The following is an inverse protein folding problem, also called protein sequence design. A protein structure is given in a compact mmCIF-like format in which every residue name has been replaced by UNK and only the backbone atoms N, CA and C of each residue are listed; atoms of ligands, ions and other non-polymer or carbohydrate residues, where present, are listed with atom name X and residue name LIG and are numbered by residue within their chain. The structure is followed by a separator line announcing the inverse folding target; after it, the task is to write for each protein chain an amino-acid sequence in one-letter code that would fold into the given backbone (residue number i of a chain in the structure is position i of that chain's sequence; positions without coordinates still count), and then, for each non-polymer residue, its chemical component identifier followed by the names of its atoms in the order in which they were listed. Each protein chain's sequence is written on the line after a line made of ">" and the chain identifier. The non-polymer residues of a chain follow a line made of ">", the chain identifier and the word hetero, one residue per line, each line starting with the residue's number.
data_IF_636331383222
#
_entry.id   IF_636331383222
#
_cell.length_a   1.000
_cell.length_b   1.000
_cell.length_c   1.000
_cell.angle_alpha   90.00
_cell.angle_beta   90.00
_cell.angle_gamma   90.00
#
_symmetry.space_group_name_H-M   'P 1'
#
loop_
_entity.id
_entity.type
_entity.pdbx_description
1 polymer ?
#
# COMPACT_ATOMS: atom_id res chain seq x y z
N UNK A 1 -67.64 19.71 5.02
CA UNK A 1 -66.62 19.84 4.94
C UNK A 1 -65.83 19.70 3.70
N UNK A 2 -65.55 21.18 3.38
CA UNK A 2 -65.68 21.71 2.38
C UNK A 2 -64.07 21.60 1.45
N UNK A 3 -64.22 21.24 -0.21
CA UNK A 3 -63.33 21.24 -1.14
C UNK A 3 -61.80 21.54 -0.89
N UNK A 4 -61.82 22.33 -0.32
CA UNK A 4 -60.97 23.68 0.23
C UNK A 4 -59.61 22.99 0.75
N UNK A 5 -59.73 22.31 1.74
CA UNK A 5 -59.00 21.88 2.76
C UNK A 5 -58.59 20.36 2.26
N UNK A 6 -59.19 19.63 1.18
CA UNK A 6 -58.90 18.71 0.21
C UNK A 6 -57.87 18.71 -0.38
N UNK A 7 -57.87 19.86 -0.92
CA UNK A 7 -56.85 20.80 -1.89
C UNK A 7 -55.57 20.81 -1.38
N UNK A 8 -55.62 21.36 0.50
CA UNK A 8 -54.29 21.79 0.92
C UNK A 8 -53.64 20.20 1.56
N UNK A 9 -54.20 19.11 2.30
CA UNK A 9 -53.67 18.28 2.24
C UNK A 9 -52.73 17.71 1.58
N UNK A 10 -53.22 18.01 0.37
CA UNK A 10 -52.93 17.29 -1.06
C UNK A 10 -51.56 17.64 -1.03
N UNK A 11 -51.35 19.16 -1.33
CA UNK A 11 -50.40 20.05 -1.37
C UNK A 11 -49.54 19.65 -0.25
N UNK A 12 -49.61 19.92 1.01
CA UNK A 12 -49.08 19.14 2.23
C UNK A 12 -48.41 17.96 2.13
N UNK A 13 -49.27 16.71 1.71
CA UNK A 13 -48.57 15.16 1.71
C UNK A 13 -47.46 15.05 0.13
N UNK A 14 -47.99 16.49 -0.87
CA UNK A 14 -46.94 15.80 -1.49
C UNK A 14 -45.23 16.61 -1.42
N UNK A 15 -45.53 18.15 -0.49
CA UNK A 15 -44.42 18.19 -0.53
C UNK A 15 -43.78 17.60 0.74
N UNK A 16 -44.50 16.60 1.69
CA UNK A 16 -43.59 16.24 2.38
C UNK A 16 -43.05 14.90 2.35
N UNK A 17 -43.89 14.47 0.83
CA UNK A 17 -43.26 13.50 0.24
C UNK A 17 -41.99 13.92 -0.80
N UNK A 18 -42.11 14.87 -1.45
CA UNK A 18 -41.09 15.54 -2.01
C UNK A 18 -39.64 15.35 -0.66
N UNK A 19 -39.79 16.60 0.36
CA UNK A 19 -38.87 16.72 1.08
C UNK A 19 -38.12 15.37 1.73
N UNK A 20 -39.46 14.40 1.66
CA UNK A 20 -38.78 13.22 2.20
C UNK A 20 -37.84 12.25 0.71
N UNK A 21 -38.04 11.91 0.11
CA UNK A 21 -37.64 11.72 -0.99
C UNK A 21 -35.76 12.35 -1.24
N UNK A 22 -35.81 14.24 -0.91
CA UNK A 22 -34.56 14.36 -1.02
C UNK A 22 -33.94 14.26 -0.23
N UNK A 23 -34.39 14.41 1.49
CA UNK A 23 -33.64 13.93 2.68
C UNK A 23 -33.15 12.12 2.19
N UNK A 24 -34.05 11.47 1.77
CA UNK A 24 -33.27 10.05 1.43
C UNK A 24 -32.00 10.03 0.83
N UNK A 25 -32.49 10.88 -0.25
CA UNK A 25 -31.11 11.14 -1.64
C UNK A 25 -29.83 11.88 -0.99
N UNK A 26 -29.87 12.50 -0.08
CA UNK A 26 -28.89 13.18 0.60
C UNK A 26 -28.46 12.19 1.65
N UNK A 27 -29.13 11.83 2.22
CA UNK A 27 -28.31 10.71 3.26
C UNK A 27 -28.01 9.35 2.91
N UNK A 28 -28.70 9.19 1.48
CA UNK A 28 -28.18 7.91 0.69
C UNK A 28 -27.00 7.90 -0.04
N UNK A 29 -26.14 9.61 -0.67
CA UNK A 29 -25.64 10.14 -1.09
C UNK A 29 -24.07 10.77 0.30
N UNK A 30 -24.62 10.63 1.42
CA UNK A 30 -23.72 10.96 2.21
C UNK A 30 -22.62 9.89 2.99
N UNK A 31 -23.47 8.84 3.33
CA UNK A 31 -22.92 7.56 3.75
C UNK A 31 -22.27 6.78 2.89
N UNK A 32 -22.81 6.53 1.41
CA UNK A 32 -22.30 5.75 0.40
C UNK A 32 -20.90 6.47 0.32
N UNK A 33 -20.20 7.81 0.35
CA UNK A 33 -19.10 8.37 -0.16
C UNK A 33 -17.81 7.73 0.90
N UNK A 34 -18.54 8.32 2.12
CA UNK A 34 -17.11 7.66 3.36
C UNK A 34 -17.21 6.32 3.53
N UNK A 35 -18.30 5.34 3.18
CA UNK A 35 -18.10 3.40 3.21
C UNK A 35 -16.84 3.10 2.56
N UNK A 36 -17.40 3.48 1.35
CA UNK A 36 -16.27 3.50 0.30
C UNK A 36 -14.40 3.89 0.55
N UNK A 37 -14.71 5.01 0.78
CA UNK A 37 -13.37 5.65 1.14
C UNK A 37 -12.93 4.88 2.74
N UNK A 38 -13.59 4.60 3.52
CA UNK A 38 -13.01 3.40 4.69
C UNK A 38 -12.40 2.59 4.24
N UNK A 39 -13.41 1.77 3.62
CA UNK A 39 -13.05 0.01 2.64
C UNK A 39 -11.73 0.42 2.25
N UNK A 40 -11.35 1.55 1.45
CA UNK A 40 -10.40 1.83 0.50
C UNK A 40 -8.87 1.97 1.30
N UNK A 41 -9.14 3.01 2.64
CA UNK A 41 -7.82 3.42 3.79
C UNK A 41 -7.94 1.65 4.45
N UNK A 42 -8.68 0.79 4.46
CA UNK A 42 -8.57 -0.32 5.36
C UNK A 42 -7.70 -1.22 4.46
N UNK A 43 -8.44 -1.49 3.31
CA UNK A 43 -7.90 -2.23 2.15
C UNK A 43 -5.94 -1.03 1.92
N UNK A 44 -5.78 -0.30 1.67
CA UNK A 44 -4.36 -0.18 1.67
C UNK A 44 -3.83 -0.23 2.76
N UNK A 45 -3.72 -0.30 4.40
CA UNK A 45 -3.58 -0.42 5.49
C UNK A 45 -2.70 -1.62 5.39
N UNK A 46 -3.96 -2.48 5.51
CA UNK A 46 -3.97 -3.77 5.22
C UNK A 46 -2.71 -4.38 4.42
N UNK A 47 -2.38 -3.64 3.24
CA UNK A 47 -0.97 -4.01 2.49
C UNK A 47 -0.02 -3.17 2.63
N UNK A 48 0.00 -2.30 3.42
CA UNK A 48 1.33 -1.75 3.78
C UNK A 48 1.51 -1.75 5.31
N UNK A 49 0.99 -2.80 5.91
CA UNK A 49 0.96 -3.51 7.14
C UNK A 49 1.56 -4.74 7.29
N UNK A 50 1.25 -5.19 5.42
CA UNK A 50 2.54 -6.32 5.09
C UNK A 50 3.40 -6.59 4.59
N UNK A 51 4.57 -5.30 4.40
CA UNK A 51 5.22 -4.96 3.79
C UNK A 51 6.43 -5.48 4.98
N UNK A 52 6.48 -5.33 5.97
CA UNK A 52 7.61 -5.92 6.44
C UNK A 52 7.66 -7.90 6.07
N UNK A 53 6.45 -8.58 5.97
CA UNK A 53 6.57 -9.95 5.87
C UNK A 53 7.60 -10.02 4.04
N UNK A 54 7.05 -9.35 3.61
CA UNK A 54 7.41 -9.01 1.73
C UNK A 54 9.24 -8.37 1.95
N UNK A 55 9.32 -7.83 2.63
CA UNK A 55 11.10 -7.73 3.37
C UNK A 55 11.54 -8.53 3.85
N UNK A 56 10.95 -9.63 4.21
CA UNK A 56 11.37 -10.68 5.04
C UNK A 56 11.49 -11.88 3.76
N UNK A 57 10.37 -12.01 3.15
CA UNK A 57 10.39 -12.46 2.09
C UNK A 57 11.72 -12.26 0.59
N UNK A 58 12.07 -10.96 0.75
CA UNK A 58 13.24 -11.13 0.19
C UNK A 58 14.51 -11.42 0.65
N UNK A 59 14.60 -10.63 2.01
CA UNK A 59 16.19 -11.22 2.85
C UNK A 59 15.87 -12.35 2.62
N UNK A 60 15.40 -13.04 3.39
CA UNK A 60 15.69 -14.99 2.77
C UNK A 60 16.23 -15.29 1.45
N UNK A 61 14.79 -14.80 0.54
CA UNK A 61 15.31 -15.35 -0.78
C UNK A 61 17.07 -14.75 -1.85
N UNK A 62 17.24 -13.47 -1.00
CA UNK A 62 18.06 -13.06 -1.53
C UNK A 62 19.33 -13.75 -0.99
N UNK A 63 19.20 -13.93 0.36
CA UNK A 63 20.34 -14.46 1.13
C UNK A 63 20.81 -15.93 0.69
N UNK A 64 19.84 -16.62 0.04
CA UNK A 64 19.54 -17.98 -0.42
C UNK A 64 19.78 -18.21 -2.06
N UNK A 65 19.78 -17.04 -2.37
CA UNK A 65 20.34 -16.93 -4.20
C UNK A 65 22.27 -16.46 -3.86
N UNK A 66 22.44 -16.03 -2.81
CA UNK A 66 24.54 -15.38 -2.62
C UNK A 66 25.14 -16.13 -2.14
N UNK A 67 24.33 -17.04 -1.04
CA UNK A 67 24.88 -18.56 -0.67
C UNK A 67 25.88 -19.35 -1.21
N UNK A 68 26.90 -18.81 -1.05
CA UNK A 68 28.28 -20.02 -1.54
C UNK A 68 27.66 -21.75 -1.41
N UNK A 69 28.64 -22.06 -2.85
CA UNK A 69 28.45 -23.78 -2.43
C UNK A 69 27.01 -24.33 -2.53
N UNK A 70 26.48 -23.30 -3.25
CA UNK A 70 24.78 -23.89 -3.85
C UNK A 70 25.33 -24.91 -4.90
N UNK A 71 24.49 -26.09 -5.31
CA UNK A 71 24.54 -26.29 -6.57
C UNK A 71 23.57 -25.73 -7.54
N UNK A 72 24.09 -26.23 -8.74
CA UNK A 72 23.10 -25.82 -10.13
C UNK A 72 21.89 -25.94 -9.68
N UNK A 73 20.85 -26.84 -9.32
CA UNK A 73 19.80 -26.90 -9.26
C UNK A 73 18.87 -26.11 -7.91
N UNK A 74 20.06 -25.94 -6.78
CA UNK A 74 19.49 -24.84 -5.77
C UNK A 74 19.59 -23.58 -5.95
N UNK A 75 20.74 -23.15 -7.02
CA UNK A 75 21.54 -21.96 -7.65
C UNK A 75 19.61 -21.51 -7.95
N UNK A 76 18.96 -22.65 -9.05
CA UNK A 76 17.67 -21.92 -10.29
C UNK A 76 16.78 -21.86 -8.68
N UNK A 77 16.49 -22.72 -7.95
CA UNK A 77 15.66 -22.83 -7.07
C UNK A 77 15.58 -21.37 -6.87
N UNK A 78 16.84 -20.73 -5.74
CA UNK A 78 16.85 -19.77 -5.39
C UNK A 78 16.28 -18.28 -6.18
N UNK A 79 17.12 -18.36 -7.30
CA UNK A 79 16.94 -17.03 -8.12
C UNK A 79 15.30 -17.26 -8.82
N UNK A 80 14.78 -18.34 -8.71
CA UNK A 80 12.93 -18.52 -8.96
C UNK A 80 12.32 -17.78 -8.00
N UNK A 81 12.95 -18.01 -6.71
CA UNK A 81 12.48 -17.70 -5.22
C UNK A 81 12.53 -16.15 -5.09
N UNK A 82 13.88 -15.62 -5.44
CA UNK A 82 13.84 -14.21 -5.08
C UNK A 82 13.32 -13.46 -6.45
N UNK A 83 13.19 -13.55 -7.59
CA UNK A 83 12.15 -12.99 -8.60
C UNK A 83 11.02 -12.70 -8.18
N UNK A 84 10.78 -14.26 -7.46
CA UNK A 84 9.05 -13.64 -7.01
C UNK A 84 8.48 -12.62 -6.27
N UNK A 85 9.79 -13.14 -5.03
CA UNK A 85 9.42 -12.06 -3.70
C UNK A 85 9.61 -10.66 -3.97
N UNK A 86 10.30 -10.29 -5.64
CA UNK A 86 11.05 -8.61 -5.82
C UNK A 86 9.59 -8.79 -6.82
N UNK A 87 9.20 -9.23 -7.45
CA UNK A 87 7.92 -9.33 -7.78
C UNK A 87 6.32 -8.45 -6.90
N UNK A 88 6.47 -9.33 -5.80
CA UNK A 88 5.44 -9.46 -4.86
C UNK A 88 5.47 -7.69 -3.85
N UNK A 89 6.76 -7.53 -3.78
CA UNK A 89 7.44 -6.11 -3.43
C UNK A 89 6.29 -4.87 -4.08
N UNK A 90 6.60 -4.77 -5.18
CA UNK A 90 5.87 -3.76 -5.61
C UNK A 90 4.24 -4.14 -6.56
N UNK A 91 4.28 -5.41 -6.13
CA UNK A 91 2.67 -6.26 -6.56
C UNK A 91 1.49 -5.42 -6.15
N UNK A 92 1.41 -4.31 -6.09
CA UNK A 92 0.40 -3.45 -5.24
C UNK A 92 -0.55 -2.46 -6.08
N UNK A 93 -0.95 -3.12 -7.19
CA UNK A 93 -1.66 -2.37 -7.83
C UNK A 93 -3.28 -1.69 -7.46
N UNK A 94 -3.74 -2.69 -6.40
CA UNK A 94 -4.91 -1.98 -5.87
C UNK A 94 -4.39 -0.56 -4.85
N UNK A 95 -3.50 -0.87 -3.95
CA UNK A 95 -2.97 0.28 -3.53
C UNK A 95 -2.93 1.63 -4.36
N UNK A 96 -2.31 1.32 -5.32
CA UNK A 96 -2.61 2.37 -6.68
C UNK A 96 -3.90 3.06 -6.94
N UNK A 97 -4.30 1.98 -7.28
CA UNK A 97 -5.99 1.76 -7.69
C UNK A 97 -6.82 2.81 -6.88
N UNK A 98 -6.76 2.16 -5.54
CA UNK A 98 -7.45 2.82 -4.44
C UNK A 98 -7.38 4.22 -4.33
N UNK A 99 -6.06 4.71 -4.12
CA UNK A 99 -5.76 6.15 -3.66
C UNK A 99 -5.72 7.01 -4.73
N UNK A 100 -6.18 6.26 -6.06
CA UNK A 100 -6.66 7.22 -7.22
C UNK A 100 -7.75 7.53 -7.01
N UNK A 101 -9.09 6.57 -6.52
CA UNK A 101 -10.14 6.51 -6.26
C UNK A 101 -10.59 7.46 -4.94
N UNK A 102 -10.02 7.27 -3.88
CA UNK A 102 -10.30 7.72 -2.54
C UNK A 102 -10.08 9.54 -2.25
N UNK A 103 -10.93 10.22 -1.79
CA UNK A 103 -10.98 11.32 -1.54
C UNK A 103 -9.78 11.50 0.00
N UNK A 104 -9.46 10.38 0.57
CA UNK A 104 -9.09 10.62 2.23
C UNK A 104 -7.34 10.15 2.19
N UNK A 105 -7.13 9.96 0.61
CA UNK A 105 -5.46 9.27 0.23
C UNK A 105 -5.20 10.46 -0.38
N UNK A 106 -4.34 10.70 -0.29
CA UNK A 106 -3.35 11.73 -0.87
C UNK A 106 -2.95 10.81 -1.69
N UNK A 107 -2.65 11.03 -2.81
CA UNK A 107 -2.22 10.30 -4.34
C UNK A 107 -0.66 10.70 -4.01
N UNK A 108 0.21 12.17 -3.99
CA UNK A 108 1.62 12.53 -4.08
C UNK A 108 2.10 11.50 -3.31
N UNK A 109 1.94 11.05 -2.01
CA UNK A 109 2.67 10.32 -0.75
C UNK A 109 2.44 9.36 -1.22
N UNK A 110 1.01 8.25 -1.79
CA UNK A 110 1.57 7.05 -1.89
C UNK A 110 2.44 6.57 -3.28
N UNK A 111 2.40 8.03 -4.60
CA UNK A 111 3.30 7.76 -5.71
C UNK A 111 4.82 7.75 -4.69
N UNK A 112 4.95 8.33 -4.11
CA UNK A 112 6.27 8.77 -3.74
C UNK A 112 6.87 7.28 -2.90
N UNK A 113 5.98 6.90 -1.65
CA UNK A 113 6.15 5.56 -1.42
C UNK A 113 6.22 4.49 -2.61
N UNK A 114 5.31 4.18 -3.64
CA UNK A 114 5.63 3.03 -4.24
C UNK A 114 6.40 3.35 -5.78
N UNK A 115 7.35 4.55 -5.82
CA UNK A 115 8.42 4.86 -6.26
C UNK A 115 9.40 3.98 -5.82
N UNK A 116 9.45 4.35 -4.25
CA UNK A 116 10.63 3.77 -3.55
C UNK A 116 10.51 2.58 -3.40
N UNK A 117 9.57 1.81 -3.56
CA UNK A 117 9.31 0.24 -3.66
C UNK A 117 9.95 -0.09 -4.17
N UNK A 118 9.71 0.75 -5.91
CA UNK A 118 9.99 0.17 -7.24
C UNK A 118 12.00 0.39 -7.23
N UNK A 119 12.20 1.34 -6.62
CA UNK A 119 14.02 1.24 -6.43
C UNK A 119 14.69 0.60 -6.21
N UNK A 120 13.65 -0.25 -5.20
CA UNK A 120 14.29 -0.96 -3.81
C UNK A 120 14.21 -2.22 -4.60
N UNK A 121 13.45 -2.78 -5.34
CA UNK A 121 12.95 -3.81 -6.05
C UNK A 121 14.34 -3.72 -7.82
N UNK A 122 14.43 -2.59 -8.31
CA UNK A 122 15.50 -2.30 -9.05
C UNK A 122 16.49 -2.69 -8.86
N UNK A 123 16.99 -2.12 -7.49
CA UNK A 123 18.48 -1.97 -6.70
C UNK A 123 18.65 -3.54 -6.16
N UNK A 124 17.95 -4.33 -5.99
CA UNK A 124 17.74 -5.47 -5.92
C UNK A 124 18.05 -6.56 -7.28
N UNK A 125 17.21 -6.49 -8.07
CA UNK A 125 17.20 -7.01 -9.18
C UNK A 125 18.64 -6.76 -9.93
N UNK A 126 19.63 -5.30 -10.15
CA UNK A 126 20.58 -5.16 -10.28
C UNK A 126 21.94 -5.99 -9.74
N UNK A 127 21.82 -5.87 -8.18
CA UNK A 127 22.31 -6.34 -7.28
C UNK A 127 22.62 -8.08 -7.20
N UNK A 128 21.85 -8.75 -7.85
CA UNK A 128 21.19 -10.25 -7.78
C UNK A 128 21.29 -10.75 -9.27
N UNK A 129 20.94 -10.00 -10.19
CA UNK A 129 21.19 -10.65 -11.62
C UNK A 129 21.73 -9.80 -12.57
N UNK A 130 21.90 -8.57 -12.75
CA UNK A 130 22.89 -7.91 -13.61
C UNK A 130 24.64 -7.90 -12.78
N UNK A 131 24.73 -7.80 -12.12
CA UNK A 131 26.48 -8.17 -11.91
C UNK A 131 26.71 -9.35 -10.56
N UNK A 132 27.36 -10.02 -11.61
CA UNK A 132 27.76 -11.63 -10.96
C UNK A 132 28.58 -10.86 -10.11
N UNK A 133 28.12 -11.66 -8.85
CA UNK A 133 28.54 -11.61 -8.05
C UNK A 133 28.44 -10.14 -7.12
N UNK A 134 27.57 -9.54 -6.40
CA UNK A 134 27.99 -8.39 -5.41
C UNK A 134 28.62 -8.38 -4.61
N UNK A 135 30.10 -7.99 -4.74
CA UNK A 135 30.68 -7.48 -3.33
C UNK A 135 30.12 -6.60 -2.12
N UNK A 136 28.60 -6.10 -2.78
CA UNK A 136 27.74 -5.86 -1.74
C UNK A 136 26.84 -6.92 -0.87
N UNK A 137 26.48 -7.88 -1.52
CA UNK A 137 25.64 -9.14 -0.90
C UNK A 137 25.97 -8.98 1.12
N UNK A 138 26.83 -9.19 1.74
CA UNK A 138 26.48 -8.98 2.79
C UNK A 138 26.03 -7.56 3.21
N UNK A 139 26.92 -6.47 2.71
CA UNK A 139 25.89 -5.48 3.22
C UNK A 139 24.18 -5.36 2.61
N UNK A 140 24.18 -5.59 1.69
CA UNK A 140 22.48 -5.17 1.17
C UNK A 140 21.53 -6.37 2.00
N UNK A 141 22.30 -7.41 2.39
CA UNK A 141 21.76 -8.56 3.63
C UNK A 141 21.36 -7.89 4.98
N UNK A 142 22.30 -7.39 5.46
CA UNK A 142 22.34 -6.55 6.85
C UNK A 142 21.39 -5.39 6.62
N UNK A 143 21.85 -4.55 5.61
CA UNK A 143 20.30 -3.28 5.41
C UNK A 143 18.79 -3.65 5.34
N UNK A 144 18.74 -4.96 4.77
CA UNK A 144 17.30 -5.34 4.49
C UNK A 144 16.80 -5.63 5.80
N UNK A 145 17.47 -5.89 6.45
CA UNK A 145 17.35 -6.59 8.29
C UNK A 145 16.76 -5.43 8.79
N UNK A 146 17.37 -4.20 8.82
CA UNK A 146 17.48 -3.37 9.81
C UNK A 146 16.24 -2.48 8.75
N UNK A 147 16.13 -2.22 7.51
CA UNK A 147 14.51 -1.80 6.83
C UNK A 147 13.51 -2.41 6.97
N UNK A 148 13.60 -3.99 7.13
CA UNK A 148 12.52 -5.10 7.86
C UNK A 148 12.33 -4.32 8.85
N UNK A 149 13.05 -3.98 9.88
CA UNK A 149 12.62 -3.77 11.54
C UNK A 149 12.17 -2.57 11.60
N UNK A 150 12.22 -1.62 10.62
CA UNK A 150 12.57 -0.02 11.35
C UNK A 150 10.84 -0.22 10.06
N UNK A 151 10.37 -0.77 9.13
CA UNK A 151 9.44 -0.55 8.49
C UNK A 151 8.40 -1.46 9.57
N UNK A 152 8.65 -2.39 10.17
CA UNK A 152 7.79 -3.27 11.14
C UNK A 152 7.40 -2.52 12.60
N UNK A 153 8.05 -1.39 13.13
CA UNK A 153 8.32 -0.84 13.88
C UNK A 153 7.39 0.57 13.88
N UNK A 154 7.26 0.64 12.03
CA UNK A 154 6.14 1.87 11.74
C UNK A 154 4.61 1.32 11.90
N UNK A 155 4.90 0.35 11.04
CA UNK A 155 3.56 -0.36 11.01
C UNK A 155 2.59 -0.80 12.06
N UNK A 156 3.52 -1.86 13.13
CA UNK A 156 3.18 -2.42 14.21
C UNK A 156 1.93 -1.26 15.57
N UNK A 157 2.34 0.37 15.38
CA UNK A 157 2.36 0.96 15.98
C UNK A 157 0.24 0.90 16.12
N UNK A 158 -0.22 0.72 16.54
CA UNK A 158 -1.51 0.58 16.70
C UNK A 158 -2.70 1.51 15.92
N UNK A 159 -2.00 2.93 16.04
CA UNK A 159 -2.35 4.02 15.24
C UNK A 159 -2.12 4.22 13.67
N UNK A 160 -1.25 3.36 13.11
CA UNK A 160 -1.02 2.93 11.89
C UNK A 160 -2.17 2.87 10.86
N UNK A 161 -2.57 4.11 10.08
CA UNK A 161 -2.79 3.96 8.98
C UNK A 161 -2.68 4.92 7.73
N UNK A 162 -2.72 4.82 7.10
CA UNK A 162 -2.23 5.05 5.06
C UNK A 162 -2.87 6.15 5.22
N UNK A 163 -3.43 6.96 5.84
CA UNK A 163 -4.06 8.52 6.01
C UNK A 163 -3.37 9.23 6.92
N UNK A 164 -2.79 8.87 7.38
CA UNK A 164 -1.44 9.38 8.21
C UNK A 164 -0.07 9.89 7.92
N UNK A 165 0.10 10.86 7.51
CA UNK A 165 1.09 11.67 6.34
C UNK A 165 1.87 11.02 7.67
N UNK A 166 2.57 11.87 8.61
CA UNK A 166 3.81 11.28 9.13
C UNK A 166 4.52 10.03 9.30
N UNK A 167 3.44 8.72 9.09
CA UNK A 167 3.65 7.44 9.39
C UNK A 167 4.11 7.17 7.87
N UNK A 168 2.97 7.76 7.04
CA UNK A 168 3.80 7.29 5.52
C UNK A 168 4.75 8.22 4.71
N UNK A 169 5.11 9.38 5.05
CA UNK A 169 6.60 9.87 4.97
C UNK A 169 7.38 9.47 5.47
N UNK A 170 7.21 8.78 6.94
CA UNK A 170 8.53 7.89 7.66
C UNK A 170 8.62 6.66 6.74
N UNK A 171 7.72 6.02 6.45
CA UNK A 171 8.01 5.25 5.76
C UNK A 171 8.56 4.90 4.48
N UNK A 172 8.18 5.72 3.75
CA UNK A 172 8.66 6.31 2.75
C UNK A 172 10.22 6.73 2.64
N UNK A 173 10.80 7.38 3.90
CA UNK A 173 11.80 7.63 3.49
C UNK A 173 13.24 6.29 4.45
N UNK A 174 12.59 5.48 5.51
CA UNK A 174 13.34 4.57 5.68
C UNK A 174 13.50 4.30 4.15
N UNK A 175 12.95 3.75 3.40
CA UNK A 175 12.57 3.11 2.23
C UNK A 175 14.00 3.68 1.71
N UNK A 176 13.65 5.17 1.42
CA UNK A 176 14.84 5.87 0.41
C UNK A 176 15.71 5.56 1.07
N UNK A 177 16.39 5.94 2.02
CA UNK A 177 17.71 5.65 3.24
C UNK A 177 18.19 4.58 2.73
N UNK A 178 17.45 2.97 2.81
CA UNK A 178 17.59 1.97 1.82
C UNK A 178 18.66 2.21 0.52
N UNK A 179 17.45 2.90 -0.28
CA UNK A 179 17.57 2.79 -1.41
C UNK A 179 18.92 4.24 -1.89
N UNK A 180 18.73 5.06 -1.62
CA UNK A 180 20.24 5.54 -1.47
C UNK A 180 21.33 5.35 -0.98
N UNK A 181 21.67 4.34 -0.05
CA UNK A 181 23.18 3.04 -0.12
C UNK A 181 23.64 2.50 -1.26
N UNK A 182 22.59 1.78 -1.90
CA UNK A 182 23.04 1.12 -3.17
C UNK A 182 22.32 1.48 -4.39
N UNK A 183 22.15 2.95 -4.57
CA UNK A 183 22.29 3.88 -5.72
C UNK A 183 23.24 4.26 -6.52
N UNK A 184 24.17 3.10 -7.48
CA UNK A 184 25.08 3.17 -7.72
C UNK A 184 24.79 3.86 -8.86
#
# INVERSE_FOLDING_TARGET
>A
MTKRSMNLYKIFTGTFLITTIIFASLWIEGNSGDTIDTYTVDAASSVVKELPYRLEDVRISFDSFHKEDASAKEHKYAETLLARSLQQLTGNQRLLNAAERSNQLEKPWFQDYFNELFTLRSIMTAHSFEKEQSDQAEAIASQLTQLQADVQYIVDKESFTVTDKEKMNALTETIRTFNEQFLS
#
